data_IF_961640141654
#
_entry.id   IF_961640141654
#
_cell.length_a   1.000
_cell.length_b   1.000
_cell.length_c   1.000
_cell.angle_alpha   90.00
_cell.angle_beta   90.00
_cell.angle_gamma   90.00
#
_symmetry.space_group_name_H-M   'P 1'
#
loop_
_entity.id
_entity.type
_entity.pdbx_description
1 polymer ?
#
# COMPACT_ATOMS: atom_id res chain seq x y z
N UNK A 1 -13.50 -10.18 -19.98
CA UNK A 1 -12.60 -8.96 -19.93
C UNK A 1 -12.70 -8.41 -21.54
N UNK A 2 -13.31 -7.05 -21.48
CA UNK A 2 -13.29 -6.50 -22.96
C UNK A 2 -11.82 -5.77 -23.53
N UNK A 3 -11.26 -6.53 -24.12
CA UNK A 3 -10.51 -5.79 -24.70
C UNK A 3 -10.71 -4.73 -25.59
N UNK A 4 -10.69 -3.36 -25.48
CA UNK A 4 -10.85 -2.39 -26.48
C UNK A 4 -9.26 -1.86 -26.81
N UNK A 5 -9.31 -2.25 -28.08
CA UNK A 5 -8.55 -2.00 -29.17
C UNK A 5 -7.78 -0.50 -29.05
N UNK A 6 -6.43 -0.06 -28.35
CA UNK A 6 -6.57 1.20 -28.45
C UNK A 6 -6.42 2.19 -29.77
N UNK A 7 -7.30 2.97 -29.96
CA UNK A 7 -7.42 4.21 -31.10
C UNK A 7 -6.27 5.13 -31.20
N UNK A 8 -6.04 5.91 -31.75
CA UNK A 8 -4.64 6.82 -31.54
C UNK A 8 -5.35 8.04 -31.20
N UNK A 9 -4.61 7.58 -29.59
CA UNK A 9 -4.59 8.13 -28.09
C UNK A 9 -3.90 8.20 -27.46
N UNK A 10 -3.56 9.07 -26.05
CA UNK A 10 -2.60 9.17 -25.81
C UNK A 10 -2.27 7.71 -24.74
N UNK A 11 -0.89 7.39 -25.21
CA UNK A 11 -0.48 5.81 -24.38
C UNK A 11 -0.72 5.35 -23.06
N UNK A 12 -0.83 4.71 -22.46
CA UNK A 12 -1.39 4.31 -21.13
C UNK A 12 -0.24 4.50 -20.20
N UNK A 13 1.04 5.01 -20.50
CA UNK A 13 2.11 5.92 -19.44
C UNK A 13 1.97 7.29 -19.48
N UNK A 14 1.36 7.84 -20.95
CA UNK A 14 0.96 9.26 -20.59
C UNK A 14 -0.02 9.26 -19.88
N UNK A 15 -1.44 8.63 -19.57
CA UNK A 15 -2.39 8.76 -19.09
C UNK A 15 -2.34 8.59 -17.69
N UNK A 16 -1.75 7.65 -17.40
CA UNK A 16 -1.16 7.30 -16.04
C UNK A 16 -0.28 8.58 -15.51
N UNK A 17 0.49 9.04 -15.78
CA UNK A 17 1.74 10.38 -15.64
C UNK A 17 0.11 11.45 -15.02
N UNK A 18 -0.40 11.81 -16.49
CA UNK A 18 -1.56 12.79 -16.25
C UNK A 18 -2.41 12.75 -15.09
N UNK A 19 -2.64 11.37 -14.66
CA UNK A 19 -3.52 11.23 -13.44
C UNK A 19 -2.61 11.04 -12.10
N UNK A 20 -1.68 10.51 -12.34
CA UNK A 20 -0.70 11.28 -11.10
C UNK A 20 -0.33 12.65 -10.68
N UNK A 21 -0.19 13.43 -11.78
CA UNK A 21 0.71 14.98 -11.68
C UNK A 21 -1.09 15.40 -11.24
N UNK A 22 -2.48 15.24 -12.06
CA UNK A 22 -3.30 15.68 -11.59
C UNK A 22 -3.70 15.38 -10.17
N UNK A 23 -3.65 14.30 -9.46
CA UNK A 23 -3.64 13.67 -8.03
C UNK A 23 -2.73 14.81 -6.74
N UNK A 24 -1.76 14.90 -7.86
CA UNK A 24 -0.49 15.27 -6.54
C UNK A 24 -1.35 16.94 -6.54
N UNK A 25 -1.60 17.49 -7.82
CA UNK A 25 -1.72 18.41 -7.67
C UNK A 25 -3.08 18.87 -6.74
N UNK A 26 -4.43 18.43 -6.60
CA UNK A 26 -5.35 18.00 -6.20
C UNK A 26 -4.71 17.68 -4.75
N UNK A 27 -3.87 16.98 -4.00
CA UNK A 27 -3.75 17.08 -2.65
C UNK A 27 -2.98 18.25 -1.99
N UNK A 28 -2.43 18.63 -2.90
CA UNK A 28 -1.17 19.59 -2.83
C UNK A 28 -2.50 21.08 -2.83
N UNK A 29 -3.23 21.25 -3.38
CA UNK A 29 -4.41 22.40 -3.08
C UNK A 29 -5.27 22.46 -1.93
N UNK A 30 -5.90 20.99 -1.59
CA UNK A 30 -6.60 20.71 -0.69
C UNK A 30 -5.70 20.78 0.58
N UNK A 31 -4.47 21.02 0.80
CA UNK A 31 -3.78 21.12 2.04
C UNK A 31 -3.19 22.77 1.91
N UNK A 32 -3.91 23.38 0.89
CA UNK A 32 -3.46 24.61 0.83
C UNK A 32 -2.09 25.21 0.80
N UNK A 33 -1.65 24.16 0.20
CA UNK A 33 0.21 23.96 -0.32
C UNK A 33 0.32 24.54 -1.72
N UNK A 34 1.66 25.54 -1.80
CA UNK A 34 1.80 26.57 -2.87
C UNK A 34 3.19 24.76 -3.24
N UNK A 35 3.73 24.95 -4.40
CA UNK A 35 4.75 23.98 -5.07
C UNK A 35 6.03 24.61 -4.27
N UNK A 36 6.48 25.72 -3.63
CA UNK A 36 7.42 26.24 -2.86
C UNK A 36 7.12 25.10 -1.48
N UNK A 37 5.76 25.06 -0.95
CA UNK A 37 5.71 24.40 0.16
C UNK A 37 6.06 22.92 0.30
N UNK A 38 5.77 22.30 -0.57
CA UNK A 38 5.74 20.78 -1.08
C UNK A 38 7.62 20.43 -1.18
N UNK A 39 8.04 21.62 -2.10
CA UNK A 39 9.69 21.57 -2.45
C UNK A 39 10.74 21.48 -0.93
N UNK A 40 10.10 22.52 -0.63
CA UNK A 40 10.60 22.82 1.28
C UNK A 40 10.14 21.67 2.30
N UNK A 41 9.60 20.99 2.22
CA UNK A 41 9.06 19.81 2.87
C UNK A 41 9.97 18.83 2.27
N UNK A 42 10.07 18.54 1.02
CA UNK A 42 10.52 17.35 0.97
C UNK A 42 12.57 17.57 0.87
N UNK A 43 12.46 18.95 1.41
CA UNK A 43 13.99 18.82 1.81
C UNK A 43 14.12 18.76 2.82
N UNK A 44 13.26 19.08 3.88
CA UNK A 44 13.25 18.65 5.32
C UNK A 44 12.95 17.32 5.31
N UNK A 45 12.62 16.80 4.80
CA UNK A 45 11.97 14.75 4.91
C UNK A 45 13.89 14.10 4.41
N UNK A 46 14.89 14.75 3.84
CA UNK A 46 15.74 14.90 3.40
C UNK A 46 16.33 14.35 1.75
N UNK A 47 15.39 14.97 1.27
CA UNK A 47 15.37 14.28 -0.45
C UNK A 47 14.77 15.37 -1.32
N UNK A 48 15.07 16.20 -0.96
CA UNK A 48 14.94 17.85 -1.86
C UNK A 48 14.57 17.73 -3.48
N UNK A 49 13.17 17.89 -3.75
CA UNK A 49 12.34 18.02 -4.95
C UNK A 49 12.02 19.41 -5.40
N UNK A 50 12.65 20.17 -6.80
CA UNK A 50 12.58 21.33 -6.84
C UNK A 50 10.98 21.69 -7.29
N UNK A 51 10.68 23.23 -6.54
CA UNK A 51 9.54 23.42 -7.39
C UNK A 51 9.02 23.13 -8.44
N UNK A 52 10.66 23.58 -9.10
CA UNK A 52 10.28 23.68 -10.43
C UNK A 52 9.85 21.85 -11.74
N UNK A 53 10.41 21.07 -10.59
CA UNK A 53 10.44 19.83 -11.07
C UNK A 53 8.36 19.37 -10.30
N UNK A 54 8.24 19.96 -9.99
CA UNK A 54 6.41 20.07 -8.86
C UNK A 54 5.74 20.37 -10.44
N UNK A 55 5.98 21.81 -10.38
CA UNK A 55 5.46 22.15 -11.96
C UNK A 55 5.27 21.69 -12.73
N UNK A 56 6.57 21.28 -13.25
CA UNK A 56 6.97 20.44 -14.67
C UNK A 56 5.75 19.46 -14.52
N UNK A 57 6.06 18.44 -13.62
CA UNK A 57 4.85 17.08 -13.18
C UNK A 57 3.60 17.60 -13.49
N UNK A 58 2.79 18.64 -12.37
CA UNK A 58 1.40 19.04 -12.79
C UNK A 58 1.28 19.57 -13.97
N UNK A 59 2.04 19.95 -14.72
CA UNK A 59 1.84 20.61 -16.09
C UNK A 59 2.01 19.73 -17.65
N UNK A 60 2.02 18.62 -17.29
CA UNK A 60 2.79 17.64 -18.20
C UNK A 60 4.10 17.67 -18.74
N UNK A 61 4.79 18.64 -18.63
CA UNK A 61 6.18 18.78 -19.03
C UNK A 61 7.10 18.14 -19.41
N UNK A 62 6.88 17.44 -18.02
CA UNK A 62 7.97 16.22 -17.62
C UNK A 62 7.43 14.72 -17.41
N UNK A 63 7.30 13.77 -18.53
CA UNK A 63 6.22 12.88 -18.46
C UNK A 63 6.78 11.60 -17.36
N UNK A 64 8.34 11.88 -16.76
CA UNK A 64 8.69 10.93 -15.91
C UNK A 64 9.21 11.38 -14.54
N UNK A 65 8.62 10.95 -13.57
CA UNK A 65 8.41 11.00 -12.49
C UNK A 65 9.43 9.74 -11.62
N UNK A 66 10.53 10.10 -10.94
CA UNK A 66 11.02 9.34 -10.48
C UNK A 66 10.51 8.41 -8.76
N UNK A 67 10.94 7.24 -8.86
CA UNK A 67 10.12 7.04 -7.42
C UNK A 67 10.59 7.12 -6.07
N UNK A 68 11.70 7.53 -6.05
CA UNK A 68 11.97 8.77 -4.76
C UNK A 68 10.94 10.09 -4.95
N UNK A 69 11.23 10.40 -5.74
CA UNK A 69 9.98 12.13 -5.45
C UNK A 69 9.26 11.59 -5.41
N UNK A 70 8.22 10.36 -6.08
CA UNK A 70 7.20 10.52 -5.98
C UNK A 70 6.49 9.63 -4.60
N UNK A 71 7.81 9.16 -4.19
CA UNK A 71 7.34 8.62 -2.48
C UNK A 71 7.77 10.33 -1.60
N UNK A 72 8.68 10.36 -2.01
CA UNK A 72 8.98 11.84 -0.89
C UNK A 72 7.98 13.06 -1.17
N UNK A 73 7.08 13.08 -2.16
CA UNK A 73 5.93 14.62 -2.42
C UNK A 73 4.63 13.66 -2.11
N UNK A 74 4.65 12.52 -1.94
CA UNK A 74 3.36 11.47 -1.16
C UNK A 74 3.61 11.61 0.25
N UNK A 75 4.59 11.62 0.86
CA UNK A 75 5.13 12.03 2.45
C UNK A 75 4.97 13.26 2.62
N UNK A 76 5.46 14.86 1.90
CA UNK A 76 5.22 16.19 2.18
C UNK A 76 4.16 16.55 2.19
N UNK A 77 3.23 15.86 0.88
CA UNK A 77 1.38 16.12 1.15
C UNK A 77 1.10 15.43 2.38
N UNK A 78 1.60 14.51 3.16
CA UNK A 78 1.00 13.69 4.07
C UNK A 78 0.00 13.02 3.24
N UNK A 79 0.23 12.33 2.35
CA UNK A 79 -1.38 11.31 1.64
C UNK A 79 -0.89 9.70 1.31
N UNK A 80 -1.66 8.82 1.38
CA UNK A 80 -0.89 7.40 1.03
C UNK A 80 -0.50 7.49 -0.38
N UNK A 81 0.74 6.85 -0.78
CA UNK A 81 1.15 7.28 -2.23
C UNK A 81 -0.13 7.09 -3.07
N UNK A 82 -0.61 5.46 -3.01
CA UNK A 82 -1.45 4.59 -3.57
C UNK A 82 -2.53 5.74 -4.24
N UNK A 83 -2.96 6.77 -3.31
CA UNK A 83 -3.89 7.71 -3.79
C UNK A 83 -3.46 8.35 -4.80
N UNK A 84 -2.19 8.83 -5.28
CA UNK A 84 -1.85 9.83 -6.42
C UNK A 84 -1.56 8.50 -7.57
N UNK A 85 -1.62 7.13 -7.05
CA UNK A 85 -1.82 6.03 -8.79
C UNK A 85 -2.92 6.30 -9.11
N UNK A 86 -4.09 6.06 -8.54
CA UNK A 86 -5.53 5.58 -8.76
C UNK A 86 -6.15 6.81 -8.72
N UNK A 87 -5.48 8.10 -8.77
CA UNK A 87 -6.47 9.14 -7.87
C UNK A 87 -7.52 9.57 -9.29
N UNK A 88 -8.75 9.71 -9.18
CA UNK A 88 -9.90 9.74 -9.61
C UNK A 88 -11.13 9.14 -9.21
N UNK A 89 -12.26 9.73 -9.68
CA UNK A 89 -13.94 9.12 -9.36
C UNK A 89 -13.86 7.63 -8.91
N UNK A 90 -14.21 7.37 -7.67
CA UNK A 90 -13.82 6.03 -6.81
C UNK A 90 -14.80 4.84 -7.65
N UNK A 91 -15.74 5.21 -8.30
CA UNK A 91 -16.85 4.90 -9.12
C UNK A 91 -15.80 4.21 -10.65
N UNK A 92 -15.32 5.00 -11.10
CA UNK A 92 -15.14 4.85 -12.76
C UNK A 92 -13.67 4.04 -12.63
N UNK A 93 -13.63 3.11 -13.64
CA UNK A 93 -12.39 1.88 -13.67
C UNK A 93 -11.50 2.53 -14.56
N UNK A 94 -10.43 2.70 -13.88
CA UNK A 94 -8.71 3.10 -13.83
C UNK A 94 -8.25 1.46 -15.00
N UNK A 95 -6.97 2.02 -15.55
CA UNK A 95 -6.33 2.05 -16.76
C UNK A 95 -5.26 1.31 -15.27
N UNK A 96 -4.98 0.25 -14.91
CA UNK A 96 -4.08 -0.18 -13.98
C UNK A 96 -2.72 -0.57 -14.88
N UNK A 97 -3.01 -1.49 -16.03
CA UNK A 97 -1.94 -1.72 -16.91
C UNK A 97 -2.05 -1.34 -18.18
N UNK A 98 -1.41 -1.73 -19.23
CA UNK A 98 -2.12 -1.30 -20.68
C UNK A 98 -2.70 -2.16 -20.99
N UNK A 99 -3.85 -1.94 -21.46
CA UNK A 99 -5.50 -2.65 -21.88
C UNK A 99 -5.42 -3.22 -20.60
N UNK A 100 -5.61 -3.35 -19.77
CA UNK A 100 -6.02 -3.67 -18.34
C UNK A 100 -6.95 -2.95 -17.70
N UNK A 101 -8.06 -2.84 -17.24
CA UNK A 101 -8.96 -1.65 -16.59
C UNK A 101 -9.15 -2.43 -15.56
N UNK A 102 -9.33 -2.19 -14.35
CA UNK A 102 -10.07 -2.29 -12.78
C UNK A 102 -10.65 -1.24 -12.41
N UNK A 103 -11.25 -1.84 -10.96
CA UNK A 103 -11.82 -0.59 -10.12
C UNK A 103 -10.80 0.00 -9.34
N UNK A 104 -11.02 0.91 -8.70
CA UNK A 104 -10.27 1.51 -8.25
C UNK A 104 -9.35 0.57 -6.63
N UNK A 105 -10.87 -0.27 -6.26
CA UNK A 105 -10.84 -1.43 -5.32
C UNK A 105 -9.78 -2.43 -5.58
N UNK A 106 -9.97 -3.12 -6.94
CA UNK A 106 -8.68 -4.44 -7.67
C UNK A 106 -7.47 -3.63 -7.97
N UNK A 107 -7.54 -2.36 -8.35
CA UNK A 107 -6.17 -1.87 -8.86
C UNK A 107 -5.22 -1.75 -6.96
N UNK A 108 -5.84 -1.32 -6.03
CA UNK A 108 -5.41 -1.01 -5.01
C UNK A 108 -5.10 -2.45 -4.23
N UNK A 109 -6.15 -4.06 -4.84
CA UNK A 109 -5.90 -4.48 -3.86
C UNK A 109 -4.52 -5.63 -5.05
N UNK A 110 -4.36 -5.51 -5.79
CA UNK A 110 -3.07 -6.25 -6.59
C UNK A 110 -2.01 -5.01 -6.33
N UNK A 111 -2.13 -3.80 -6.26
CA UNK A 111 -0.66 -3.15 -5.91
C UNK A 111 -0.57 -3.75 -4.76
N UNK A 112 -1.33 -3.77 -3.59
CA UNK A 112 -1.10 -4.58 -2.41
C UNK A 112 -0.32 -6.33 -2.56
N UNK A 113 -0.63 -6.65 -3.52
CA UNK A 113 -0.18 -8.16 -3.25
C UNK A 113 -1.29 -9.03 -2.67
N UNK A 114 -2.93 -8.12 -2.80
CA UNK A 114 -4.00 -8.98 -2.40
C UNK A 114 -4.44 -10.51 -3.34
N UNK A 115 -4.49 -11.77 -3.05
CA UNK A 115 -4.67 -12.52 -4.20
C UNK A 115 -5.46 -12.54 -5.17
N UNK A 116 -6.79 -12.06 -3.54
CA UNK A 116 -8.14 -12.06 -4.21
C UNK A 116 -8.76 -12.06 -5.25
N UNK A 117 -7.42 -10.78 -5.69
CA UNK A 117 -7.85 -10.11 -6.76
C UNK A 117 -6.73 -10.41 -8.38
N UNK A 118 -6.37 -11.29 -8.19
CA UNK A 118 -4.79 -11.04 -9.20
C UNK A 118 -5.62 -11.80 -10.00
N UNK A 119 -5.65 -11.74 -11.26
CA UNK A 119 -5.93 -11.86 -12.82
C UNK A 119 -4.65 -13.20 -12.62
N UNK A 120 -4.55 -14.45 -12.73
CA UNK A 120 -3.61 -15.67 -12.78
C UNK A 120 -2.71 -14.77 -14.21
N UNK A 121 -2.89 -13.98 -14.93
CA UNK A 121 -2.25 -13.31 -16.30
C UNK A 121 -1.88 -12.39 -16.07
N UNK A 122 -1.75 -11.67 -14.32
CA UNK A 122 -0.55 -10.85 -14.10
C UNK A 122 0.15 -10.85 -12.78
N UNK A 123 -0.70 -11.77 -11.88
CA UNK A 123 0.48 -12.04 -10.39
C UNK A 123 -0.07 -13.36 -10.18
N UNK A 124 1.31 -14.17 -10.12
CA UNK A 124 1.15 -15.64 -9.60
C UNK A 124 0.91 -15.29 -8.22
N UNK A 125 -0.14 -15.93 -7.88
CA UNK A 125 -0.38 -16.20 -6.22
C UNK A 125 0.76 -17.21 -5.50
N UNK A 126 1.08 -17.93 -5.94
CA UNK A 126 1.89 -18.99 -5.67
C UNK A 126 3.59 -19.22 -6.19
N UNK A 127 3.96 -17.48 -6.37
CA UNK A 127 4.92 -16.63 -6.31
C UNK A 127 5.86 -16.42 -5.17
N UNK A 128 6.90 -16.32 -5.13
CA UNK A 128 7.63 -16.35 -4.14
C UNK A 128 7.28 -15.19 -2.87
N UNK A 129 7.30 -14.01 -3.87
CA UNK A 129 7.05 -12.59 -3.51
C UNK A 129 5.30 -12.27 -3.07
N UNK A 130 4.44 -12.71 -3.85
CA UNK A 130 2.91 -13.12 -3.49
C UNK A 130 2.95 -13.80 -1.44
N UNK A 131 3.44 -14.98 -1.96
CA UNK A 131 3.50 -15.96 -0.90
C UNK A 131 3.91 -15.20 0.72
N UNK A 132 5.59 -14.73 0.21
CA UNK A 132 6.25 -13.70 1.32
C UNK A 132 5.36 -12.86 2.03
N UNK A 133 4.39 -11.75 1.27
CA UNK A 133 3.39 -10.69 1.49
C UNK A 133 2.37 -11.20 2.09
N UNK A 134 1.82 -12.06 1.86
CA UNK A 134 0.65 -12.75 2.73
C UNK A 134 1.40 -13.51 4.02
N UNK A 135 2.37 -13.84 4.46
CA UNK A 135 2.91 -14.37 5.59
C UNK A 135 3.11 -13.30 6.25
N UNK A 136 4.03 -12.24 5.51
CA UNK A 136 4.60 -10.97 6.58
C UNK A 136 2.96 -10.07 6.86
N UNK A 137 1.97 -10.19 6.40
CA UNK A 137 0.29 -9.91 6.62
C UNK A 137 -0.22 -10.66 7.87
N UNK A 138 -0.21 -11.68 8.25
CA UNK A 138 -0.82 -12.94 8.31
C UNK A 138 0.11 -12.85 10.32
N UNK A 139 1.55 -12.58 9.92
CA UNK A 139 2.32 -12.22 10.67
C UNK A 139 1.89 -10.88 11.89
N UNK A 140 1.65 -9.70 11.00
CA UNK A 140 1.27 -8.90 11.39
C UNK A 140 -0.16 -8.36 11.97
N UNK A 141 -0.92 -9.33 11.65
CA UNK A 141 -2.37 -9.23 12.43
C UNK A 141 -2.22 -10.13 13.24
N UNK A 142 -1.54 -11.16 13.93
CA UNK A 142 -1.90 -12.26 14.87
C UNK A 142 -0.70 -11.61 16.03
N UNK A 143 0.70 -10.34 15.58
CA UNK A 143 1.24 -9.90 16.33
C UNK A 143 0.15 -8.45 16.57
N UNK A 144 -1.13 -7.71 16.11
CA UNK A 144 -1.53 -7.11 16.59
C UNK A 144 -2.74 -7.33 17.63
N UNK A 145 -3.30 -8.47 17.36
CA UNK A 145 -4.20 -9.81 18.14
C UNK A 145 -3.59 -9.61 19.45
N UNK A 146 -2.03 -10.30 19.98
CA UNK A 146 -1.70 -10.44 20.71
C UNK A 146 -1.02 -9.47 21.72
N UNK A 147 -0.93 -8.42 21.18
CA UNK A 147 -0.76 -6.97 21.36
C UNK A 147 -2.03 -6.11 22.09
N UNK A 148 -3.57 -6.45 21.82
CA UNK A 148 -4.81 -6.06 22.09
C UNK A 148 -5.19 -7.10 23.16
N UNK A 149 -4.30 -8.41 23.12
CA UNK A 149 -5.08 -9.62 24.47
C UNK A 149 -4.13 -9.30 25.41
N UNK A 150 -3.08 -8.84 25.19
CA UNK A 150 -2.34 -8.11 26.62
C UNK A 150 -2.69 -6.95 27.20
N UNK A 151 -3.00 -5.91 26.32
CA UNK A 151 -3.79 -4.78 26.51
C UNK A 151 -5.54 -5.11 27.71
N UNK A 152 -6.21 -6.51 26.71
CA UNK A 152 -7.14 -6.65 27.90
C UNK A 152 -6.85 -7.23 28.98
N UNK A 153 -6.03 -8.38 29.11
CA UNK A 153 -5.30 -9.40 29.97
C UNK A 153 -5.07 -8.37 31.54
N UNK A 154 -4.50 -7.10 31.22
CA UNK A 154 -3.42 -5.96 32.27
C UNK A 154 -4.57 -5.05 32.45
N UNK A 155 -6.28 -4.89 31.56
CA UNK A 155 -7.54 -4.34 32.48
C UNK A 155 -7.82 -5.53 33.42
N UNK A 156 -8.21 -6.76 32.76
CA UNK A 156 -8.95 -7.34 34.15
C UNK A 156 -8.21 -7.79 35.32
N UNK A 157 -6.86 -7.57 35.22
CA UNK A 157 -5.91 -7.76 36.39
C UNK A 157 -6.43 -6.07 37.29
N UNK A 158 -6.30 -5.30 36.70
CA UNK A 158 -6.66 -3.75 37.37
C UNK A 158 -7.59 -3.90 38.27
N UNK A 159 -9.08 -4.41 36.94
CA UNK A 159 -10.17 -4.74 37.57
C UNK A 159 -10.58 -6.02 38.89
N UNK A 160 -9.73 -6.47 39.53
CA UNK A 160 -10.06 -7.68 39.81
C UNK A 160 -10.23 -8.78 39.19
N UNK A 161 -10.37 -8.75 38.10
CA UNK A 161 -11.13 -9.85 36.94
C UNK A 161 -10.59 -10.82 36.49
N UNK A 162 -8.85 -10.84 37.01
CA UNK A 162 -7.79 -12.07 36.19
C UNK A 162 -8.48 -13.41 36.88
N UNK A 163 -9.06 -13.63 37.60
CA UNK A 163 -8.59 -15.63 37.73
C UNK A 163 -10.24 -15.52 37.30
N UNK A 164 -11.15 -14.60 37.45
CA UNK A 164 -12.13 -15.00 36.35
C UNK A 164 -12.23 -15.30 34.71
N UNK A 165 -10.98 -14.90 33.82
CA UNK A 165 -11.06 -14.99 32.53
C UNK A 165 -9.66 -15.29 32.25
N UNK A 166 -9.36 -16.12 33.55
CA UNK A 166 -7.19 -16.47 33.40
C UNK A 166 -7.57 -17.75 32.54
N UNK A 167 -8.31 -18.63 32.50
CA UNK A 167 -8.29 -19.99 31.73
C UNK A 167 -8.73 -19.15 30.20
N UNK A 168 -9.53 -18.44 29.75
CA UNK A 168 -10.06 -17.81 28.41
C UNK A 168 -8.77 -17.33 27.95
N UNK A 169 -8.26 -16.15 28.64
CA UNK A 169 -6.65 -15.41 28.19
C UNK A 169 -5.75 -16.34 27.82
N UNK A 170 -5.40 -17.74 28.67
CA UNK A 170 -4.39 -18.24 28.42
C UNK A 170 -4.53 -19.37 27.24
N UNK A 171 -5.99 -19.55 26.88
CA UNK A 171 -6.01 -20.38 25.44
C UNK A 171 -6.18 -19.66 24.51
N UNK A 172 -6.45 -17.90 24.55
CA UNK A 172 -6.66 -17.10 23.13
C UNK A 172 -5.50 -17.10 23.00
N UNK A 173 -4.56 -16.20 23.99
CA UNK A 173 -2.61 -16.46 24.44
C UNK A 173 -2.32 -17.74 23.67
N UNK A 174 -2.53 -19.50 24.10
CA UNK A 174 -1.53 -20.14 23.05
C UNK A 174 -1.99 -20.69 21.61
N UNK A 175 -3.11 -19.94 21.06
CA UNK A 175 -3.34 -20.12 19.73
C UNK A 175 -3.12 -19.17 19.31
N UNK A 176 -3.16 -17.65 19.79
CA UNK A 176 -2.19 -16.27 19.06
C UNK A 176 -0.86 -17.12 18.71
N UNK A 177 0.42 -17.96 19.49
CA UNK A 177 1.18 -17.96 20.04
C UNK A 177 1.50 -19.03 18.51
N UNK A 178 0.78 -20.17 18.84
CA UNK A 178 0.56 -21.02 17.97
C UNK A 178 0.80 -20.62 16.07
N UNK A 179 -0.40 -19.63 16.27
CA UNK A 179 -0.18 -19.38 14.89
C UNK A 179 0.92 -18.75 14.67
N UNK A 180 1.36 -17.79 15.58
CA UNK A 180 2.36 -17.11 15.12
C UNK A 180 4.11 -17.96 14.85
N UNK A 181 4.15 -18.68 15.35
CA UNK A 181 5.38 -19.86 15.27
C UNK A 181 5.02 -20.42 14.51
N UNK A 182 3.80 -20.92 13.67
CA UNK A 182 3.32 -21.18 12.48
C UNK A 182 4.09 -20.54 11.23
N UNK A 183 3.67 -19.34 11.44
CA UNK A 183 3.75 -18.57 10.48
C UNK A 183 5.09 -17.87 10.60
N UNK A 184 5.86 -18.03 11.33
CA UNK A 184 7.42 -17.58 11.32
C UNK A 184 8.20 -18.90 10.91
N UNK A 185 7.73 -20.08 11.13
CA UNK A 185 8.25 -21.26 10.57
C UNK A 185 8.26 -21.14 8.78
N UNK A 186 7.46 -20.74 8.61
CA UNK A 186 6.71 -20.71 7.01
C UNK A 186 7.53 -19.79 6.58
N UNK A 187 7.38 -18.57 6.83
CA UNK A 187 8.79 -17.61 6.38
C UNK A 187 10.18 -17.58 6.24
N UNK A 188 10.90 -18.63 7.68
CA UNK A 188 12.31 -19.46 7.11
C UNK A 188 11.73 -20.19 6.27
N UNK A 189 11.35 -21.70 6.18
CA UNK A 189 11.18 -22.40 4.96
C UNK A 189 11.14 -21.24 3.50
N UNK A 190 10.19 -20.45 3.39
CA UNK A 190 10.19 -20.03 2.19
C UNK A 190 11.42 -19.00 1.87
N UNK A 191 11.87 -18.72 2.55
CA UNK A 191 13.16 -17.56 2.66
C UNK A 191 14.58 -18.14 2.44
N UNK A 192 14.58 -19.29 3.02
CA UNK A 192 15.73 -20.38 3.04
C UNK A 192 15.87 -21.53 1.80
N UNK A 193 14.35 -21.69 1.52
CA UNK A 193 14.66 -22.59 0.04
C UNK A 193 14.93 -21.73 -0.72
N UNK A 194 14.73 -20.76 -1.43
CA UNK A 194 14.89 -19.78 -2.23
C UNK A 194 16.47 -19.52 -2.82
N UNK A 195 17.36 -20.00 -1.95
CA UNK A 195 18.62 -19.87 -1.84
C UNK A 195 19.67 -20.70 -2.35
N UNK A 196 18.86 -22.02 -3.21
CA UNK A 196 19.40 -23.00 -4.11
C UNK A 196 18.61 -22.75 -5.15
#
# INVERSE_FOLDING_TARGET
MVTQKPGRGKTWAESLHERTAQAIRDARNSAGMSAQDVADLTQQLGYGVSRDKIANYESGRKQGLDLSEFLIIAAALRVPPVTLIFGGPPDEPVQVLPGNYAGVVDGLAWLCGDPALADEGITDRESYNARLLKLIRDRAKVQRDLALLRRVIADFERRGLGEKHRAENMHAAGTLMEQLDEINQQITNLTEGDTE
#
